data_IF_974842220641
#
_entry.id   IF_974842220641
#
_cell.length_a   1.000
_cell.length_b   1.000
_cell.length_c   1.000
_cell.angle_alpha   90.00
_cell.angle_beta   90.00
_cell.angle_gamma   90.00
#
_symmetry.space_group_name_H-M   'P 1'
#
loop_
_entity.id
_entity.type
_entity.pdbx_description
1 polymer ?
#
# COMPACT_ATOMS: atom_id res chain seq x y z
N UNK A 1 -22.35 -39.89 50.48
CA UNK A 1 -22.55 -39.50 51.96
C UNK A 1 -22.67 -38.22 52.21
N UNK A 2 -23.14 -37.30 52.46
CA UNK A 2 -23.00 -35.43 53.44
C UNK A 2 -22.34 -34.97 52.71
N UNK A 3 -23.08 -33.78 51.59
CA UNK A 3 -23.73 -32.72 52.10
C UNK A 3 -23.79 -31.81 53.59
N UNK A 4 -22.93 -30.49 53.45
CA UNK A 4 -23.37 -30.27 54.49
C UNK A 4 -23.40 -28.10 53.65
N UNK A 5 -24.36 -27.62 53.84
CA UNK A 5 -25.10 -26.20 53.48
C UNK A 5 -24.46 -25.37 54.80
N UNK A 6 -24.00 -24.30 54.46
CA UNK A 6 -24.83 -23.27 56.04
C UNK A 6 -24.78 -21.85 54.95
N UNK A 7 -26.10 -21.51 55.82
CA UNK A 7 -26.76 -19.87 55.41
C UNK A 7 -27.18 -19.29 56.81
N UNK A 8 -27.05 -17.84 56.36
CA UNK A 8 -27.79 -16.76 57.40
C UNK A 8 -27.23 -16.37 58.90
N UNK A 9 -26.80 -15.03 58.40
CA UNK A 9 -27.87 -14.43 59.06
C UNK A 9 -27.74 -12.67 59.13
N UNK A 10 -28.97 -12.22 58.62
CA UNK A 10 -29.52 -10.83 58.33
C UNK A 10 -29.93 -9.71 59.58
N UNK A 11 -29.29 -8.68 59.91
CA UNK A 11 -29.96 -8.21 61.06
C UNK A 11 -30.25 -6.57 60.70
N UNK A 12 -31.53 -6.24 60.59
CA UNK A 12 -31.63 -4.95 59.88
C UNK A 12 -31.38 -3.69 60.82
N UNK A 13 -31.69 -2.33 60.73
CA UNK A 13 -32.18 -1.29 61.34
C UNK A 13 -32.55 -0.04 60.62
N UNK A 14 -33.48 0.51 60.22
CA UNK A 14 -34.20 1.72 59.81
C UNK A 14 -33.59 2.85 60.30
N UNK A 15 -33.53 3.85 60.03
CA UNK A 15 -33.71 5.37 59.86
C UNK A 15 -33.16 6.03 58.64
N UNK A 16 -33.34 7.10 57.86
CA UNK A 16 -35.20 7.73 57.88
C UNK A 16 -35.24 9.15 57.57
N UNK A 17 -36.37 9.40 56.36
CA UNK A 17 -36.39 10.61 55.90
C UNK A 17 -35.27 11.58 54.54
N UNK A 18 -36.47 11.61 53.62
CA UNK A 18 -36.73 12.36 53.02
C UNK A 18 -36.70 13.52 52.74
N UNK A 19 -36.21 14.53 51.25
CA UNK A 19 -36.70 15.64 51.05
C UNK A 19 -36.75 15.35 49.51
N UNK A 20 -37.50 15.21 48.74
CA UNK A 20 -38.43 15.67 47.67
C UNK A 20 -38.58 17.51 46.93
N UNK A 21 -38.90 17.29 45.98
CA UNK A 21 -39.44 18.81 45.07
C UNK A 21 -38.34 19.06 43.71
N UNK A 22 -39.04 18.32 42.72
CA UNK A 22 -40.05 18.70 41.36
C UNK A 22 -39.70 20.01 41.02
N UNK A 23 -40.37 19.62 39.47
CA UNK A 23 -40.18 20.76 38.09
C UNK A 23 -41.53 21.03 37.71
N UNK A 24 -42.01 22.08 36.91
CA UNK A 24 -41.14 23.41 36.38
C UNK A 24 -42.19 24.62 36.23
N UNK A 25 -42.63 24.93 35.25
CA UNK A 25 -41.86 25.56 34.21
C UNK A 25 -42.02 27.32 33.58
N UNK A 26 -41.62 27.46 32.39
CA UNK A 26 -41.85 28.81 31.44
C UNK A 26 -41.86 30.03 31.66
N UNK A 27 -40.66 30.58 30.60
CA UNK A 27 -40.96 31.62 29.69
C UNK A 27 -40.21 31.99 28.76
N UNK A 28 -40.38 32.76 27.53
CA UNK A 28 -39.22 33.39 26.22
C UNK A 28 -39.21 34.72 26.76
N UNK A 29 -37.97 35.46 26.30
CA UNK A 29 -37.99 36.36 25.47
C UNK A 29 -36.47 37.13 25.25
N UNK A 30 -36.50 37.30 23.54
CA UNK A 30 -35.92 38.09 22.99
C UNK A 30 -34.45 39.04 23.54
N UNK A 31 -33.59 39.22 22.02
CA UNK A 31 -32.60 39.62 21.44
C UNK A 31 -31.61 40.08 22.30
N UNK A 32 -30.32 40.08 21.31
CA UNK A 32 -29.47 41.07 21.12
C UNK A 32 -28.36 41.77 22.23
N UNK A 33 -26.83 40.99 22.26
CA UNK A 33 -25.70 41.97 21.85
C UNK A 33 -24.58 41.46 21.60
N UNK A 34 -24.04 42.05 20.81
CA UNK A 34 -22.58 41.55 20.15
C UNK A 34 -21.72 41.78 21.33
N UNK A 35 -20.83 40.55 21.32
CA UNK A 35 -19.52 40.61 22.07
C UNK A 35 -18.33 40.30 21.43
N UNK A 36 -17.72 41.81 21.05
CA UNK A 36 -16.15 41.67 20.23
C UNK A 36 -15.18 41.07 20.78
N UNK A 37 -14.16 40.42 19.77
CA UNK A 37 -13.20 39.69 20.62
C UNK A 37 -11.89 40.68 21.45
N UNK A 38 -11.13 40.42 22.14
CA UNK A 38 -10.05 41.07 22.78
C UNK A 38 -8.94 40.85 22.03
N UNK A 39 -8.18 42.33 21.73
CA UNK A 39 -6.71 42.52 20.67
C UNK A 39 -6.03 42.10 22.07
N UNK A 40 -4.98 41.50 21.93
CA UNK A 40 -3.59 41.89 22.37
C UNK A 40 -2.37 42.20 21.69
N UNK A 41 -2.09 43.39 22.21
CA UNK A 41 -0.71 44.04 22.11
C UNK A 41 0.23 43.36 22.95
N UNK A 42 1.56 43.35 22.01
CA UNK A 42 2.99 42.41 22.51
C UNK A 42 4.02 43.97 22.87
N UNK A 43 4.17 44.11 24.08
CA UNK A 43 4.90 44.86 24.67
C UNK A 43 6.69 44.74 24.18
N UNK A 44 7.49 44.91 23.24
CA UNK A 44 8.96 45.44 23.40
C UNK A 44 9.89 46.06 23.75
N UNK A 45 10.72 45.71 24.49
CA UNK A 45 11.87 46.32 25.37
C UNK A 45 13.02 45.74 25.69
N UNK A 46 14.03 45.63 25.05
CA UNK A 46 15.45 45.41 25.53
C UNK A 46 16.81 46.46 24.94
N UNK A 47 17.43 46.85 25.61
CA UNK A 47 18.51 47.86 24.74
C UNK A 47 19.88 47.44 24.17
N UNK A 48 20.29 48.25 23.48
CA UNK A 48 21.22 48.10 22.50
C UNK A 48 22.73 47.94 23.11
N UNK A 49 23.35 46.94 23.06
CA UNK A 49 24.98 46.98 22.94
C UNK A 49 25.54 47.14 22.22
N UNK A 50 26.86 48.44 21.84
CA UNK A 50 27.69 48.81 21.40
C UNK A 50 29.12 47.89 21.57
N UNK A 51 29.49 47.11 20.20
CA UNK A 51 30.79 47.02 20.27
C UNK A 51 31.82 47.70 19.22
N UNK A 52 32.88 48.06 19.95
CA UNK A 52 33.82 48.67 19.47
C UNK A 52 34.93 47.80 18.02
N UNK A 53 35.15 48.39 17.07
CA UNK A 53 35.78 48.18 16.30
C UNK A 53 37.33 48.31 16.43
N UNK A 54 38.15 47.34 16.20
CA UNK A 54 39.67 46.92 16.31
C UNK A 54 40.04 47.21 14.45
N UNK A 55 41.50 47.73 14.51
CA UNK A 55 42.20 47.45 13.00
C UNK A 55 43.09 47.12 12.97
N UNK A 56 43.29 45.93 12.32
CA UNK A 56 44.62 45.36 12.12
C UNK A 56 44.75 45.42 10.37
N UNK A 57 45.75 45.79 9.84
CA UNK A 57 46.38 45.67 8.40
C UNK A 57 45.95 44.87 7.19
N UNK A 58 46.19 44.89 5.85
CA UNK A 58 45.45 44.05 4.95
C UNK A 58 47.03 43.17 4.33
N UNK A 59 46.56 41.78 4.57
CA UNK A 59 47.72 41.00 3.39
C UNK A 59 47.35 41.22 2.02
N UNK A 60 48.79 41.35 0.82
CA UNK A 60 48.13 41.24 -0.19
C UNK A 60 47.87 39.96 -0.59
N UNK A 61 46.60 39.80 -1.26
CA UNK A 61 46.19 38.08 -1.45
C UNK A 61 46.68 37.92 -3.23
N UNK A 62 47.54 37.24 -3.37
CA UNK A 62 48.25 36.89 -4.95
C UNK A 62 46.97 36.20 -5.53
N UNK A 63 46.60 36.43 -6.38
CA UNK A 63 45.47 35.96 -7.19
C UNK A 63 45.82 33.97 -8.04
N UNK A 64 47.12 34.07 -8.32
CA UNK A 64 47.43 33.29 -9.50
C UNK A 64 47.40 31.66 -8.50
N UNK A 65 47.66 32.09 -6.90
CA UNK A 65 47.39 30.92 -6.45
C UNK A 65 45.94 29.79 -5.61
N UNK A 66 44.88 30.66 -6.74
CA UNK A 66 43.33 30.43 -6.42
C UNK A 66 42.81 29.43 -7.55
N UNK A 67 43.32 30.51 -8.88
CA UNK A 67 42.93 29.46 -9.99
C UNK A 67 43.31 28.26 -10.63
N UNK A 68 44.46 28.00 -10.38
CA UNK A 68 44.53 26.83 -10.56
C UNK A 68 43.87 25.53 -9.80
N UNK A 69 43.63 25.72 -8.61
CA UNK A 69 42.57 24.63 -7.73
C UNK A 69 41.42 24.61 -8.76
N UNK A 70 41.05 25.72 -8.75
CA UNK A 70 39.56 26.44 -9.28
C UNK A 70 39.23 25.71 -10.77
N UNK A 71 40.45 25.90 -11.69
CA UNK A 71 40.43 25.06 -13.14
C UNK A 71 40.51 23.29 -13.05
N UNK A 72 41.27 22.93 -12.27
CA UNK A 72 41.19 21.46 -12.02
C UNK A 72 39.21 20.77 -11.21
N UNK A 73 39.16 21.70 -10.40
CA UNK A 73 37.64 21.56 -9.68
C UNK A 73 36.65 22.06 -10.79
N UNK A 74 37.18 22.74 -11.96
CA UNK A 74 35.84 23.58 -13.01
C UNK A 74 36.21 21.62 -14.32
N UNK A 75 37.24 21.35 -14.35
CA UNK A 75 37.52 20.23 -15.36
C UNK A 75 37.57 18.69 -14.70
N UNK A 76 37.25 18.56 -13.50
CA UNK A 76 36.61 17.39 -13.12
C UNK A 76 35.01 17.45 -12.59
N UNK A 77 34.43 18.62 -12.57
CA UNK A 77 32.96 19.23 -12.05
C UNK A 77 32.31 18.93 -13.89
N UNK A 78 33.06 19.16 -14.96
CA UNK A 78 32.77 19.09 -16.53
C UNK A 78 32.84 17.48 -16.57
N UNK A 79 33.81 17.29 -16.10
CA UNK A 79 34.19 15.29 -16.48
C UNK A 79 32.89 14.20 -15.70
N UNK A 80 32.66 14.96 -14.39
CA UNK A 80 31.58 14.39 -13.74
C UNK A 80 30.09 14.68 -13.74
N UNK A 81 30.00 15.78 -14.72
CA UNK A 81 28.85 15.86 -15.38
C UNK A 81 28.64 15.15 -16.64
N UNK A 82 29.74 14.83 -17.42
CA UNK A 82 29.44 14.30 -18.36
C UNK A 82 29.38 12.85 -18.30
N UNK A 83 29.96 11.98 -17.34
CA UNK A 83 29.93 10.47 -16.67
C UNK A 83 28.68 10.53 -16.58
N UNK A 84 27.52 11.36 -15.66
CA UNK A 84 26.49 11.25 -15.06
C UNK A 84 25.83 11.62 -16.44
N UNK A 85 25.87 12.17 -17.68
CA UNK A 85 24.97 12.27 -18.77
C UNK A 85 24.95 11.03 -19.47
N UNK A 86 26.69 10.46 -19.84
CA UNK A 86 26.40 9.48 -20.09
C UNK A 86 25.78 7.92 -19.34
N UNK A 87 25.84 7.93 -17.98
CA UNK A 87 25.22 6.95 -17.25
C UNK A 87 23.67 7.44 -17.15
N UNK A 88 22.97 8.76 -17.51
CA UNK A 88 21.42 8.93 -17.81
C UNK A 88 20.88 8.59 -19.28
N UNK A 89 22.04 8.96 -19.99
CA UNK A 89 21.30 8.49 -21.13
C UNK A 89 21.32 7.26 -21.49
N UNK A 90 22.08 6.30 -21.14
CA UNK A 90 21.32 4.95 -21.09
C UNK A 90 20.19 4.58 -20.38
N UNK A 91 19.08 4.52 -21.02
CA UNK A 91 17.72 4.02 -21.15
C UNK A 91 18.10 2.98 -20.91
N UNK A 92 18.04 2.20 -19.42
CA UNK A 92 18.26 0.94 -19.39
C UNK A 92 17.09 0.64 -19.08
N UNK A 93 16.42 0.45 -20.68
CA UNK A 93 15.15 -0.62 -20.38
C UNK A 93 15.37 -2.00 -19.87
N UNK A 94 15.14 -2.22 -18.91
CA UNK A 94 15.18 -3.65 -18.63
C UNK A 94 14.05 -5.02 -19.09
N UNK A 95 14.18 -4.67 -20.41
CA UNK A 95 13.08 -5.92 -21.25
C UNK A 95 13.78 -7.43 -20.48
N UNK A 96 13.10 -7.86 -20.08
CA UNK A 96 13.44 -9.71 -19.72
C UNK A 96 13.62 -10.57 -21.03
N UNK A 97 14.27 -10.25 -21.39
CA UNK A 97 15.17 -11.08 -22.70
C UNK A 97 16.13 -10.69 -22.63
N UNK A 98 16.88 -11.40 -23.10
CA UNK A 98 18.58 -11.24 -23.83
C UNK A 98 19.12 -10.51 -24.71
N UNK A 99 19.01 -8.92 -25.04
CA UNK A 99 19.63 -8.34 -26.07
C UNK A 99 20.60 -8.95 -26.42
N UNK A 100 20.74 -9.19 -28.06
CA UNK A 100 22.15 -9.49 -28.58
C UNK A 100 22.56 -8.49 -28.76
N UNK A 101 23.81 -9.04 -28.32
CA UNK A 101 24.95 -8.27 -28.47
C UNK A 101 25.65 -7.86 -29.69
N UNK A 102 26.32 -7.07 -29.82
CA UNK A 102 26.88 -6.36 -31.24
C UNK A 102 28.15 -6.93 -31.26
N UNK A 103 29.05 -7.91 -32.29
CA UNK A 103 30.12 -9.04 -32.08
C UNK A 103 31.36 -8.63 -31.84
N UNK A 104 32.04 -9.56 -30.90
CA UNK A 104 33.46 -9.76 -31.83
C UNK A 104 33.54 -11.08 -30.94
N UNK A 105 33.61 -11.99 -31.49
CA UNK A 105 34.88 -13.90 -31.85
C UNK A 105 34.34 -14.21 -30.13
N UNK A 106 33.38 -15.48 -30.33
CA UNK A 106 33.55 -16.58 -29.27
C UNK A 106 31.98 -17.40 -30.21
N UNK A 107 32.49 -18.57 -30.80
CA UNK A 107 31.22 -19.56 -30.49
C UNK A 107 30.90 -20.17 -29.63
N UNK A 108 29.53 -20.04 -29.32
CA UNK A 108 29.09 -20.69 -28.22
C UNK A 108 27.39 -20.08 -28.46
N UNK A 109 26.61 -20.34 -29.02
CA UNK A 109 25.27 -20.24 -29.14
C UNK A 109 24.63 -21.01 -27.98
N UNK A 110 24.61 -20.44 -26.61
CA UNK A 110 23.63 -21.07 -25.20
C UNK A 110 22.24 -20.48 -25.63
N UNK A 111 21.85 -21.15 -26.20
CA UNK A 111 20.25 -20.13 -26.50
C UNK A 111 19.97 -21.53 -25.08
N UNK A 112 20.10 -20.59 -23.66
CA UNK A 112 19.81 -21.26 -22.64
C UNK A 112 17.90 -22.23 -22.37
N UNK A 113 18.08 -23.37 -22.72
CA UNK A 113 17.37 -23.83 -22.74
C UNK A 113 15.96 -23.25 -21.94
N UNK A 114 14.52 -23.03 -22.24
CA UNK A 114 13.31 -22.49 -21.07
C UNK A 114 13.44 -23.73 -20.11
N UNK A 115 13.60 -24.76 -20.54
CA UNK A 115 13.38 -26.14 -19.44
C UNK A 115 14.73 -25.51 -18.30
N UNK A 116 15.53 -24.71 -18.90
CA UNK A 116 16.87 -24.38 -17.13
C UNK A 116 16.31 -22.95 -16.62
N UNK A 117 15.02 -22.59 -16.92
CA UNK A 117 14.81 -21.12 -16.28
C UNK A 117 13.94 -21.47 -14.88
N UNK A 118 13.53 -20.97 -13.87
CA UNK A 118 12.22 -20.34 -13.08
C UNK A 118 11.76 -20.00 -13.32
N UNK A 119 10.28 -20.34 -13.63
CA UNK A 119 9.41 -19.56 -13.75
C UNK A 119 8.66 -18.93 -12.75
N UNK A 120 8.56 -17.57 -12.04
CA UNK A 120 8.15 -16.95 -10.84
C UNK A 120 5.99 -17.88 -10.90
N UNK A 121 5.91 -18.44 -10.12
CA UNK A 121 4.50 -18.97 -9.98
C UNK A 121 3.23 -18.38 -9.73
N UNK A 122 3.97 -16.47 -9.30
CA UNK A 122 2.92 -15.47 -8.56
C UNK A 122 2.39 -14.79 -10.32
N UNK A 123 3.65 -14.45 -11.27
CA UNK A 123 3.57 -13.51 -12.19
C UNK A 123 4.22 -14.09 -13.63
N UNK A 124 4.97 -15.14 -13.57
CA UNK A 124 5.11 -15.94 -14.78
C UNK A 124 6.69 -15.08 -15.19
N UNK A 125 7.20 -13.93 -14.56
CA UNK A 125 8.56 -13.82 -15.05
C UNK A 125 9.30 -14.98 -14.62
N UNK A 126 10.57 -14.86 -15.72
CA UNK A 126 11.65 -15.63 -15.58
C UNK A 126 13.07 -15.70 -15.66
N UNK A 127 13.50 -16.43 -14.20
CA UNK A 127 15.13 -16.62 -13.79
C UNK A 127 16.07 -17.39 -14.35
N UNK A 128 16.89 -16.97 -14.60
CA UNK A 128 17.88 -18.20 -13.90
C UNK A 128 17.77 -18.85 -12.61
N UNK A 129 18.16 -19.93 -12.23
CA UNK A 129 18.17 -21.23 -11.36
C UNK A 129 18.72 -20.14 -10.05
N UNK A 130 20.07 -19.63 -10.70
CA UNK A 130 21.02 -18.96 -9.76
C UNK A 130 20.42 -17.97 -8.98
N UNK A 131 19.93 -16.89 -10.22
CA UNK A 131 19.01 -16.05 -9.73
C UNK A 131 17.94 -16.38 -9.04
N UNK A 132 17.11 -17.20 -8.72
CA UNK A 132 15.97 -17.56 -8.28
C UNK A 132 16.72 -18.49 -6.63
N UNK A 133 17.89 -18.82 -6.34
CA UNK A 133 18.10 -18.91 -5.25
C UNK A 133 17.89 -18.20 -4.18
N UNK A 134 17.67 -17.01 -4.41
CA UNK A 134 17.61 -15.90 -3.66
C UNK A 134 16.21 -15.46 -2.90
N UNK A 135 15.01 -16.09 -3.68
CA UNK A 135 14.20 -15.85 -3.32
C UNK A 135 13.30 -17.36 -3.35
N UNK A 136 13.41 -18.18 -4.06
CA UNK A 136 11.86 -19.41 -4.30
C UNK A 136 11.90 -20.21 -3.36
N UNK A 137 12.72 -20.23 -2.69
CA UNK A 137 12.06 -21.02 -0.84
C UNK A 137 11.73 -20.20 0.01
N UNK A 138 11.44 -18.71 -0.18
CA UNK A 138 10.77 -17.58 0.57
C UNK A 138 9.24 -17.68 0.76
N UNK A 139 9.03 -17.23 1.44
CA UNK A 139 7.50 -16.93 1.91
C UNK A 139 7.31 -15.49 0.37
N UNK A 140 6.48 -15.14 -0.15
CA UNK A 140 6.00 -13.67 -0.26
C UNK A 140 5.82 -12.77 1.12
N UNK A 141 6.33 -11.68 0.06
CA UNK A 141 5.40 -10.90 1.31
C UNK A 141 4.61 -9.73 1.20
N UNK A 142 3.38 -9.61 2.00
CA UNK A 142 2.44 -8.70 1.72
C UNK A 142 2.11 -7.22 2.03
N UNK A 143 2.61 -6.15 1.74
CA UNK A 143 2.91 -5.29 2.51
C UNK A 143 1.31 -3.94 2.21
N UNK A 144 0.78 -3.75 3.43
CA UNK A 144 -0.27 -2.63 2.88
C UNK A 144 0.13 -1.29 2.66
N UNK A 145 0.13 -0.98 2.13
CA UNK A 145 0.43 0.67 1.42
C UNK A 145 -0.12 1.39 1.26
N UNK A 146 -0.20 2.98 2.00
CA UNK A 146 -1.12 3.85 1.70
C UNK A 146 -1.31 4.64 0.21
N UNK A 147 -2.72 5.07 0.15
CA UNK A 147 -2.96 5.45 -1.65
C UNK A 147 -3.29 7.18 -1.32
N UNK A 148 -3.20 7.62 0.13
CA UNK A 148 -3.56 8.20 -0.04
C UNK A 148 -3.18 9.45 -0.08
N UNK A 149 -3.45 10.99 -1.13
CA UNK A 149 -2.96 11.86 -2.31
C UNK A 149 -1.92 12.70 -1.32
N UNK A 150 -2.34 12.97 -0.19
CA UNK A 150 -0.53 13.96 0.06
C UNK A 150 0.79 12.90 0.59
N UNK A 151 0.35 11.32 0.30
CA UNK A 151 1.14 10.41 0.66
C UNK A 151 2.04 10.22 -0.42
N UNK A 152 1.37 10.26 -1.69
CA UNK A 152 2.45 9.83 -2.94
C UNK A 152 3.29 11.00 -3.28
N UNK A 153 4.24 10.51 -4.39
CA UNK A 153 5.10 8.87 -4.48
C UNK A 153 4.69 7.89 -3.59
N UNK A 154 4.65 6.73 -3.53
CA UNK A 154 5.33 5.35 -2.81
C UNK A 154 6.19 4.75 -3.20
N UNK A 155 7.19 4.49 -2.34
CA UNK A 155 8.62 3.89 -2.39
C UNK A 155 8.43 2.58 -2.67
N UNK A 156 8.76 1.86 -3.65
CA UNK A 156 9.12 0.66 -3.84
C UNK A 156 8.18 -0.45 -4.62
N UNK A 157 6.75 0.41 -4.97
CA UNK A 157 5.66 -0.39 -5.70
C UNK A 157 6.35 -0.44 -6.87
N UNK A 158 7.08 -0.42 -8.11
CA UNK A 158 7.80 -1.02 -9.27
C UNK A 158 8.63 -2.33 -9.43
N UNK A 159 8.74 -2.67 -7.73
CA UNK A 159 9.39 -4.41 -7.25
C UNK A 159 8.38 -4.97 -7.31
N UNK A 160 7.40 -4.84 -7.03
CA UNK A 160 5.84 -5.66 -6.99
C UNK A 160 5.54 -6.73 -7.62
N UNK A 161 6.29 -8.13 -7.50
CA UNK A 161 5.08 -8.91 -8.48
C UNK A 161 3.42 -8.84 -8.70
N UNK A 162 2.91 -8.61 -7.86
CA UNK A 162 1.01 -8.01 -7.63
C UNK A 162 0.87 -6.95 -7.04
N UNK A 163 -0.41 -6.15 -7.53
CA UNK A 163 0.01 -4.88 -6.86
C UNK A 163 -1.98 -4.99 -6.82
N UNK A 164 -2.71 -5.69 -5.57
CA UNK A 164 -4.00 -5.11 -5.10
C UNK A 164 -4.52 -3.71 -5.18
N UNK A 165 -5.13 -3.25 -5.25
CA UNK A 165 -6.03 -2.44 -4.94
C UNK A 165 -7.55 -1.73 -4.49
N UNK A 166 -7.71 -1.45 -3.76
CA UNK A 166 -9.25 -1.58 -2.68
C UNK A 166 -9.45 -0.41 -2.03
N UNK A 167 -10.90 0.05 -2.28
CA UNK A 167 -11.37 1.18 -1.01
C UNK A 167 -11.05 0.41 0.64
N UNK A 168 -10.71 1.65 1.53
CA UNK A 168 -10.24 1.47 2.68
C UNK A 168 -11.25 1.90 3.46
N UNK A 169 -11.39 3.60 3.47
CA UNK A 169 -12.14 4.35 4.23
C UNK A 169 -12.75 5.79 3.21
N UNK A 170 -14.30 5.78 3.54
CA UNK A 170 -14.59 7.23 2.58
C UNK A 170 -13.94 7.42 1.53
N UNK A 171 -13.67 6.29 0.14
CA UNK A 171 -13.48 6.29 -0.75
C UNK A 171 -11.79 6.30 -0.79
N UNK A 172 -10.81 6.65 -0.03
CA UNK A 172 -9.67 6.28 -0.30
C UNK A 172 -9.19 5.16 -0.40
N UNK A 173 -8.78 4.59 -1.43
CA UNK A 173 -8.14 3.24 -1.59
C UNK A 173 -6.83 3.35 -0.61
N UNK A 174 -6.10 1.94 -0.44
CA UNK A 174 -5.22 1.33 -0.06
C UNK A 174 -4.56 0.33 -1.63
N UNK A 175 -3.19 0.10 -1.23
CA UNK A 175 -2.59 -0.77 -2.24
C UNK A 175 -1.91 -2.07 -1.19
N UNK A 176 -1.80 -2.92 -1.91
CA UNK A 176 -1.28 -4.17 -1.13
C UNK A 176 -0.50 -5.48 -2.13
N UNK A 177 0.58 -4.21 -2.77
CA UNK A 177 1.79 -4.90 -3.19
C UNK A 177 2.68 -6.71 -2.39
N UNK A 178 2.31 -7.58 -3.35
CA UNK A 178 2.86 -8.67 -3.26
C UNK A 178 4.25 -8.71 -3.54
N UNK A 179 5.22 -9.31 -2.83
CA UNK A 179 7.05 -9.14 -3.65
C UNK A 179 7.50 -10.23 -2.99
N UNK A 180 7.85 -11.26 -4.39
CA UNK A 180 8.37 -12.36 -4.33
C UNK A 180 9.78 -13.10 -4.61
N UNK A 181 9.54 -12.49 -6.26
CA UNK A 181 10.59 -12.70 -7.15
C UNK A 181 11.60 -11.26 -6.62
N UNK A 182 11.53 -10.21 -6.37
CA UNK A 182 11.96 -8.86 -6.91
C UNK A 182 11.48 -7.65 -4.93
N UNK A 183 12.10 -7.69 -4.49
CA UNK A 183 12.26 -6.84 -3.16
C UNK A 183 12.61 -5.30 -3.05
N UNK A 184 12.13 -4.64 -2.48
CA UNK A 184 12.69 -2.63 -2.47
C UNK A 184 13.63 -2.71 -1.39
N UNK A 185 14.13 -1.68 -1.36
CA UNK A 185 14.82 -1.43 -0.59
C UNK A 185 14.29 -0.67 0.72
N UNK A 186 13.68 0.21 0.62
CA UNK A 186 12.12 0.63 1.43
C UNK A 186 10.77 0.65 0.63
N UNK A 187 9.77 0.23 1.27
CA UNK A 187 8.36 0.20 1.24
C UNK A 187 7.29 1.35 1.99
N UNK A 188 7.10 2.34 1.56
CA UNK A 188 6.59 3.62 1.63
C UNK A 188 5.04 3.85 1.28
N UNK A 189 4.11 4.54 1.70
CA UNK A 189 4.05 4.64 3.51
C UNK A 189 3.09 3.22 3.14
N UNK A 190 3.66 2.68 4.93
CA UNK A 190 3.15 2.17 5.35
C UNK A 190 1.39 1.93 5.95
N UNK A 191 0.29 1.20 5.54
CA UNK A 191 -0.92 1.33 6.33
C UNK A 191 -1.49 0.18 6.85
N UNK A 192 -3.02 0.68 7.58
CA UNK A 192 -3.58 -0.25 8.31
C UNK A 192 -4.21 -1.44 7.48
N UNK A 193 -4.21 -2.86 8.16
CA UNK A 193 -5.20 -3.94 7.89
C UNK A 193 -6.58 -3.89 7.70
N UNK A 194 -7.09 -4.44 6.53
CA UNK A 194 -8.45 -4.67 6.49
C UNK A 194 -8.67 -5.97 6.35
N UNK A 195 -9.78 -6.64 6.63
CA UNK A 195 -9.80 -8.01 6.51
C UNK A 195 -9.96 -8.92 5.08
N UNK A 196 -10.47 -8.02 4.19
CA UNK A 196 -10.49 -8.60 2.88
C UNK A 196 -8.77 -8.33 2.26
N UNK A 197 -7.98 -7.42 2.55
CA UNK A 197 -6.55 -7.83 2.49
C UNK A 197 -6.25 -8.93 2.77
N UNK A 198 -6.27 -9.03 4.35
CA UNK A 198 -5.69 -10.26 4.73
C UNK A 198 -5.95 -11.39 4.10
N UNK A 199 -7.90 -12.00 3.19
CA UNK A 199 -8.09 -12.78 2.61
C UNK A 199 -7.21 -12.57 1.50
N UNK A 200 -6.93 -12.04 0.99
CA UNK A 200 -5.87 -11.57 -0.36
C UNK A 200 -4.13 -12.22 -0.23
N UNK A 201 -3.96 -11.57 0.96
CA UNK A 201 -2.84 -12.35 1.14
C UNK A 201 -2.71 -13.46 1.83
N UNK A 202 -4.01 -14.40 2.05
CA UNK A 202 -4.03 -15.66 2.78
C UNK A 202 -4.13 -16.25 1.39
N UNK A 203 -4.23 -15.85 0.13
CA UNK A 203 -4.14 -16.81 -1.56
C UNK A 203 -2.76 -16.66 -1.24
N UNK A 204 -1.36 -16.17 -1.28
CA UNK A 204 -0.53 -15.62 -1.27
C UNK A 204 0.36 -16.62 -0.28
N UNK A 205 -0.15 -16.96 0.57
CA UNK A 205 0.28 -17.62 2.00
C UNK A 205 1.67 -16.53 2.58
N UNK A 206 1.21 -15.21 2.59
CA UNK A 206 2.49 -14.62 2.82
C UNK A 206 2.68 -13.62 3.57
N UNK A 207 4.12 -13.48 4.49
CA UNK A 207 4.42 -12.76 5.51
C UNK A 207 3.31 -11.17 4.95
N UNK A 208 2.55 -10.88 6.35
CA UNK A 208 1.94 -9.39 6.33
C UNK A 208 2.06 -8.66 6.68
N UNK A 209 2.38 -7.48 6.15
CA UNK A 209 3.10 -5.89 6.89
C UNK A 209 1.93 -5.25 7.06
N UNK A 210 1.99 -4.45 8.05
CA UNK A 210 0.78 -3.21 8.39
C UNK A 210 1.56 -2.73 9.45
N UNK A 211 0.74 -1.40 9.48
CA UNK A 211 0.35 -0.56 10.61
C UNK A 211 -0.52 -0.30 11.02
N UNK A 212 -1.26 -0.96 12.16
CA UNK A 212 -2.36 -1.05 12.73
C UNK A 212 -3.51 -2.23 11.83
N UNK A 213 -4.42 -1.97 12.48
CA UNK A 213 -5.49 -2.74 11.56
C UNK A 213 -6.70 -2.04 11.98
N UNK A 214 -8.13 -2.52 11.72
CA UNK A 214 -9.71 -2.10 12.02
C UNK A 214 -9.68 -3.01 12.76
N UNK A 215 -10.14 -2.70 14.47
CA UNK A 215 -10.25 -3.72 15.32
C UNK A 215 -11.48 -3.60 15.95
N UNK A 216 -12.03 -4.72 16.84
CA UNK A 216 -12.98 -4.24 17.76
C UNK A 216 -12.23 -3.81 18.80
N UNK A 217 -12.79 -2.72 19.60
CA UNK A 217 -12.03 -2.40 20.73
C UNK A 217 -12.19 -3.17 22.27
N UNK A 218 -11.57 -3.15 22.88
CA UNK A 218 -11.24 -3.55 24.50
C UNK A 218 -12.79 -3.93 24.94
N UNK A 219 -12.90 -2.53 25.06
CA UNK A 219 -14.43 -2.16 25.82
C UNK A 219 -15.84 -2.40 25.23
N UNK A 220 -15.66 -3.02 24.17
CA UNK A 220 -16.66 -3.11 23.00
C UNK A 220 -16.77 -4.85 22.82
N UNK A 221 -15.48 -5.76 23.74
CA UNK A 221 -15.12 -6.86 23.90
C UNK A 221 -15.96 -7.31 25.50
N UNK A 222 -15.85 -6.20 25.92
CA UNK A 222 -16.37 -6.78 27.61
C UNK A 222 -17.69 -6.93 27.77
N UNK A 223 -18.24 -7.81 28.86
CA UNK A 223 -19.11 -7.97 29.53
C UNK A 223 -20.15 -6.88 29.64
N UNK A 224 -21.22 -6.49 29.63
CA UNK A 224 -22.13 -5.45 29.37
C UNK A 224 -22.32 -5.13 31.28
N UNK A 225 -21.89 -6.10 31.62
CA UNK A 225 -21.99 -5.71 33.15
C UNK A 225 -20.45 -4.81 33.66
N UNK A 226 -20.01 -4.99 32.88
CA UNK A 226 -18.59 -4.82 33.24
C UNK A 226 -18.44 -2.90 32.93
N UNK A 227 -17.82 -2.19 34.11
CA UNK A 227 -17.37 -0.87 34.25
C UNK A 227 -16.77 -0.34 32.78
N UNK A 228 -16.12 -1.70 32.09
CA UNK A 228 -14.86 -1.52 31.38
C UNK A 228 -15.77 -0.97 29.68
N UNK A 229 -17.21 -1.99 29.56
CA UNK A 229 -17.81 -1.67 28.96
C UNK A 229 -18.39 -0.37 28.42
N UNK A 230 -18.58 -0.45 26.72
CA UNK A 230 -18.86 0.88 25.93
C UNK A 230 -19.97 0.57 25.26
N UNK A 231 -20.87 0.74 25.34
CA UNK A 231 -22.27 1.04 24.64
C UNK A 231 -22.05 1.39 23.27
N UNK A 232 -23.09 0.64 22.66
CA UNK A 232 -23.38 1.43 20.74
C UNK A 232 -23.79 3.12 21.49
N UNK A 233 -22.97 3.96 20.51
CA UNK A 233 -23.41 5.15 20.26
C UNK A 233 -24.33 5.72 18.97
N UNK A 234 -25.08 5.81 19.30
CA UNK A 234 -26.28 6.27 18.36
C UNK A 234 -26.94 4.76 17.38
N UNK A 235 -26.57 3.74 18.07
CA UNK A 235 -27.21 2.31 17.35
C UNK A 235 -25.86 1.79 17.05
N UNK A 236 -24.86 2.32 16.85
CA UNK A 236 -23.54 1.95 16.54
C UNK A 236 -22.49 1.23 17.20
N UNK A 237 -22.18 0.03 16.79
CA UNK A 237 -20.70 -0.36 17.52
C UNK A 237 -19.60 0.77 16.74
N UNK A 238 -18.29 0.43 17.58
CA UNK A 238 -17.44 1.15 17.37
C UNK A 238 -16.55 0.73 15.69
N UNK A 239 -16.67 -0.64 16.04
CA UNK A 239 -16.10 -1.66 14.40
C UNK A 239 -16.94 -2.81 14.74
N UNK A 240 -17.53 -3.21 13.27
CA UNK A 240 -18.05 -4.16 13.24
C UNK A 240 -17.71 -5.47 13.50
N UNK A 241 -17.47 -6.61 14.29
CA UNK A 241 -16.61 -7.93 14.36
C UNK A 241 -16.23 -8.37 13.55
N UNK A 242 -17.25 -8.29 12.19
CA UNK A 242 -16.97 -9.26 11.16
C UNK A 242 -15.79 -8.66 10.10
N UNK A 243 -15.47 -7.47 10.62
CA UNK A 243 -14.52 -6.88 9.66
C UNK A 243 -13.06 -6.52 10.75
N UNK A 244 -13.07 -6.98 12.05
CA UNK A 244 -11.83 -7.12 12.36
C UNK A 244 -10.55 -8.00 11.89
N UNK A 245 -9.77 -7.25 11.36
CA UNK A 245 -8.72 -7.32 10.33
C UNK A 245 -7.55 -8.37 11.62
N UNK A 246 -7.49 -7.51 13.09
CA UNK A 246 -6.78 -8.54 13.56
C UNK A 246 -7.38 -9.64 14.03
N UNK A 247 -8.41 -9.97 13.94
CA UNK A 247 -9.10 -11.26 14.46
C UNK A 247 -8.91 -12.25 13.28
N UNK A 248 -9.07 -11.54 11.82
CA UNK A 248 -8.66 -12.31 10.26
C UNK A 248 -7.42 -12.64 10.80
N UNK A 249 -6.25 -11.79 10.76
CA UNK A 249 -4.94 -12.43 10.50
C UNK A 249 -4.92 -13.68 11.47
N UNK A 250 -5.38 -13.29 12.70
CA UNK A 250 -4.99 -14.80 13.52
C UNK A 250 -5.90 -16.00 13.08
N UNK A 251 -7.37 -15.77 12.39
CA UNK A 251 -7.93 -16.99 11.64
C UNK A 251 -7.87 -17.70 10.34
N UNK A 252 -6.67 -16.50 9.78
CA UNK A 252 -6.10 -17.56 8.52
C UNK A 252 -4.87 -17.56 8.88
N UNK A 253 -4.32 -17.86 9.86
CA UNK A 253 -3.02 -18.40 10.15
C UNK A 253 -2.14 -16.95 9.81
N UNK A 254 -1.78 -16.15 9.63
CA UNK A 254 -1.06 -15.45 8.35
C UNK A 254 0.09 -14.68 9.52
N UNK A 255 1.26 -14.97 9.60
CA UNK A 255 2.47 -14.54 10.17
C UNK A 255 2.38 -12.90 9.87
N UNK A 256 2.83 -12.30 10.89
CA UNK A 256 2.70 -10.73 10.30
C UNK A 256 3.21 -9.94 11.51
N UNK A 257 3.75 -8.59 11.19
CA UNK A 257 4.80 -7.62 11.63
C UNK A 257 3.83 -6.65 11.60
N UNK A 258 3.13 -6.02 12.73
CA UNK A 258 2.37 -4.67 13.12
C UNK A 258 3.38 -3.52 13.37
N UNK A 259 3.98 -2.66 12.37
CA UNK A 259 4.95 -1.83 12.51
C UNK A 259 4.96 -0.89 13.44
N UNK A 260 3.35 -0.84 14.09
CA UNK A 260 3.39 0.42 15.32
C UNK A 260 3.75 -0.16 16.38
N UNK A 261 3.86 -2.04 16.51
CA UNK A 261 4.65 -2.28 17.58
C UNK A 261 6.15 -2.18 17.77
N UNK A 262 6.78 -2.34 16.68
CA UNK A 262 8.13 -2.37 16.31
C UNK A 262 8.90 -1.26 15.61
N UNK A 263 8.13 -0.05 15.27
CA UNK A 263 8.84 0.95 15.42
C UNK A 263 10.15 1.18 15.95
N UNK A 264 11.00 2.14 16.07
CA UNK A 264 12.23 2.53 16.34
C UNK A 264 13.12 3.40 15.26
N UNK A 265 14.05 4.36 16.32
CA UNK A 265 14.57 5.42 15.49
C UNK A 265 15.94 4.76 15.32
N UNK A 266 16.33 5.15 13.99
CA UNK A 266 17.72 4.39 13.71
C UNK A 266 17.62 3.43 11.95
N UNK A 267 18.93 3.53 11.85
CA UNK A 267 19.21 2.87 10.45
C UNK A 267 18.64 0.77 11.04
N UNK A 268 18.80 -0.17 11.85
CA UNK A 268 18.79 -0.71 11.90
C UNK A 268 17.12 -1.11 12.63
N UNK A 269 16.17 -0.14 11.99
CA UNK A 269 14.93 -0.39 12.78
C UNK A 269 14.17 -0.69 11.18
N UNK A 270 13.25 -1.74 11.41
CA UNK A 270 13.09 -2.20 10.00
C UNK A 270 11.53 -1.68 9.76
N UNK A 271 11.00 -0.74 11.03
CA UNK A 271 9.76 0.26 11.06
C UNK A 271 10.22 1.98 11.28
N UNK A 272 9.90 2.56 10.69
CA UNK A 272 9.84 3.96 10.73
C UNK A 272 8.95 4.77 11.11
N UNK A 273 9.58 6.29 10.43
CA UNK A 273 8.56 6.95 10.41
C UNK A 273 9.54 8.17 9.01
N UNK A 274 8.86 8.68 8.18
CA UNK A 274 9.72 9.40 7.26
C UNK A 274 10.05 10.78 7.46
N UNK A 275 11.00 10.84 7.77
CA UNK A 275 11.45 12.57 8.42
C UNK A 275 10.87 13.37 7.30
N UNK A 276 11.42 13.43 6.13
CA UNK A 276 10.80 13.74 4.90
C UNK A 276 9.08 14.39 4.93
N UNK A 277 8.41 13.59 5.55
CA UNK A 277 7.32 13.65 5.63
C UNK A 277 6.71 13.70 6.88
N UNK A 278 7.51 13.80 8.06
CA UNK A 278 6.74 13.77 9.34
C UNK A 278 6.73 15.55 9.47
N UNK A 279 5.71 16.07 10.07
CA UNK A 279 5.58 17.26 10.40
C UNK A 279 4.95 18.19 9.12
N UNK A 280 4.99 17.77 8.07
CA UNK A 280 4.05 17.91 6.60
C UNK A 280 2.98 17.11 6.49
N UNK A 281 2.61 16.09 6.47
CA UNK A 281 1.38 15.13 6.55
C UNK A 281 1.12 14.89 7.94
N UNK A 282 0.13 14.32 7.85
CA UNK A 282 -0.81 13.49 9.23
C UNK A 282 0.32 12.36 9.52
N UNK A 283 0.81 12.16 10.42
CA UNK A 283 1.81 11.53 11.12
C UNK A 283 1.63 9.68 10.55
N UNK A 284 0.46 9.38 10.82
CA UNK A 284 -0.35 8.18 10.38
C UNK A 284 0.37 7.92 8.69
N UNK A 285 0.29 8.91 7.89
CA UNK A 285 0.80 8.81 6.62
C UNK A 285 2.36 8.73 6.01
N UNK A 286 3.26 8.36 7.01
CA UNK A 286 4.60 8.88 7.03
C UNK A 286 5.43 7.35 7.63
N UNK A 287 4.41 6.21 7.94
CA UNK A 287 5.49 5.07 7.93
C UNK A 287 6.03 4.46 6.39
N UNK A 288 7.14 3.84 7.20
CA UNK A 288 7.89 2.85 6.01
C UNK A 288 8.70 1.53 6.65
N UNK A 289 8.86 0.78 5.86
CA UNK A 289 9.33 -0.06 6.42
C UNK A 289 10.75 -0.50 5.22
N UNK A 290 11.68 -0.84 5.93
CA UNK A 290 13.58 -1.48 5.24
C UNK A 290 13.05 -2.75 4.81
N UNK A 291 12.62 -3.36 3.37
CA UNK A 291 12.60 -4.37 3.46
C UNK A 291 13.60 -5.49 4.10
N UNK A 292 14.74 -5.45 3.44
CA UNK A 292 15.80 -6.41 4.34
C UNK A 292 15.84 -6.89 5.60
N UNK A 293 15.77 -5.93 6.67
CA UNK A 293 15.36 -5.85 7.85
C UNK A 293 14.03 -6.78 8.30
N UNK A 294 13.57 -6.66 7.64
CA UNK A 294 11.73 -7.00 7.93
C UNK A 294 12.00 -9.10 8.52
N UNK A 295 12.66 -9.93 7.57
CA UNK A 295 13.40 -11.04 7.59
C UNK A 295 14.39 -11.45 9.02
N UNK A 296 15.00 -10.30 9.92
CA UNK A 296 15.72 -10.39 10.61
C UNK A 296 14.82 -9.91 11.57
N UNK A 297 13.99 -8.94 12.10
CA UNK A 297 12.87 -8.43 12.78
C UNK A 297 11.80 -9.93 13.23
N UNK A 298 11.63 -10.49 11.91
CA UNK A 298 11.03 -11.63 12.14
C UNK A 298 11.05 -12.97 12.65
N UNK A 299 12.51 -13.46 12.47
CA UNK A 299 13.16 -14.13 13.27
C UNK A 299 13.08 -13.71 14.41
N UNK A 300 13.88 -12.80 15.38
CA UNK A 300 13.93 -12.32 16.66
C UNK A 300 12.46 -12.26 17.12
N UNK A 301 11.16 -11.88 16.48
CA UNK A 301 9.99 -11.57 17.49
C UNK A 301 9.07 -12.65 16.57
N UNK A 302 9.31 -13.50 16.38
CA UNK A 302 8.47 -14.77 15.91
C UNK A 302 8.86 -15.99 15.72
N UNK A 303 9.83 -16.42 16.68
CA UNK A 303 10.72 -17.68 15.79
C UNK A 303 9.69 -18.85 15.49
N UNK A 304 8.81 -18.82 16.54
CA UNK A 304 7.60 -20.15 15.89
C UNK A 304 7.02 -19.89 14.23
N UNK A 305 6.53 -19.06 13.80
CA UNK A 305 6.77 -18.41 12.32
C UNK A 305 7.68 -19.06 11.22
N UNK A 306 7.20 -19.90 10.54
CA UNK A 306 8.12 -20.43 9.43
C UNK A 306 8.31 -19.41 8.03
N UNK A 307 9.43 -18.09 8.60
CA UNK A 307 9.51 -17.19 7.38
C UNK A 307 10.08 -17.57 6.54
N UNK A 308 11.02 -18.53 6.28
CA UNK A 308 11.45 -19.03 4.73
C UNK A 308 10.38 -19.82 4.00
N UNK A 309 10.44 -20.97 5.15
CA UNK A 309 9.08 -21.85 4.24
C UNK A 309 8.32 -21.64 3.78
N UNK A 310 8.85 -21.58 1.88
CA UNK A 310 8.09 -21.55 0.59
C UNK A 310 6.57 -22.40 0.96
N UNK A 311 5.71 -21.99 0.22
CA UNK A 311 4.25 -22.88 0.52
C UNK A 311 4.00 -22.15 -1.05
N UNK A 312 3.86 -23.74 -1.94
CA UNK A 312 3.52 -23.39 -3.36
C UNK A 312 1.84 -22.73 -3.21
N UNK A 313 2.17 -21.66 -3.46
CA UNK A 313 0.50 -20.82 -4.03
C UNK A 313 0.10 -21.39 -5.75
N UNK A 314 -1.13 -20.92 -5.74
CA UNK A 314 -1.70 -21.70 -7.27
C UNK A 314 -1.47 -20.62 -8.04
N UNK A 315 -0.98 -21.47 -9.35
CA UNK A 315 -0.33 -20.76 -10.25
C UNK A 315 -1.20 -20.44 -11.39
N UNK A 316 -1.18 -18.99 -11.45
CA UNK A 316 -1.81 -19.08 -13.09
C UNK A 316 -1.07 -19.20 -14.00
N UNK A 317 -1.75 -18.94 -15.85
CA UNK A 317 -0.87 -19.49 -16.66
C UNK A 317 -0.67 -18.15 -17.62
N UNK A 318 0.49 -18.40 -17.84
CA UNK A 318 1.34 -17.33 -18.26
C UNK A 318 1.88 -17.23 -19.85
N UNK A 319 2.06 -16.47 -20.04
CA UNK A 319 2.42 -16.32 -21.97
C UNK A 319 3.71 -15.18 -22.33
N UNK A 320 4.28 -15.16 -23.12
CA UNK A 320 5.48 -14.35 -23.35
C UNK A 320 4.24 -12.96 -24.01
N UNK A 321 5.39 -11.86 -24.33
CA UNK A 321 4.57 -10.63 -24.86
C UNK A 321 4.32 -11.36 -26.39
N UNK A 322 3.20 -10.45 -26.80
CA UNK A 322 2.60 -10.63 -28.20
C UNK A 322 3.20 -10.15 -29.01
N UNK A 323 4.26 -10.67 -30.31
CA UNK A 323 4.41 -9.87 -31.26
C UNK A 323 4.09 -8.36 -31.50
N UNK A 324 4.60 -7.40 -32.00
CA UNK A 324 4.27 -5.81 -32.08
C UNK A 324 2.94 -5.73 -33.46
N UNK A 325 2.91 -6.64 -34.04
CA UNK A 325 2.25 -6.44 -35.38
C UNK A 325 0.62 -7.49 -34.82
N UNK A 326 0.60 -8.26 -33.39
CA UNK A 326 -0.68 -8.85 -32.37
C UNK A 326 -1.08 -7.88 -31.57
N UNK A 327 -0.30 -7.23 -31.40
CA UNK A 327 -0.69 -5.95 -30.31
C UNK A 327 -1.96 -5.42 -30.57
N UNK A 328 -2.80 -4.80 -29.95
CA UNK A 328 -3.68 -4.28 -30.18
C UNK A 328 -3.36 -2.40 -29.74
N UNK A 329 -4.90 -1.86 -29.56
CA UNK A 329 -4.44 -0.29 -29.68
C UNK A 329 -5.67 -0.42 -28.10
N UNK A 330 -6.37 -0.81 -27.39
CA UNK A 330 -6.73 -0.43 -25.81
C UNK A 330 -5.91 -0.06 -25.12
N UNK A 331 -6.25 1.18 -24.76
CA UNK A 331 -5.49 1.88 -23.61
C UNK A 331 -4.57 3.19 -24.27
N UNK A 332 -4.33 2.52 -25.39
CA UNK A 332 -3.30 3.91 -26.52
C UNK A 332 -4.07 5.27 -26.63
N UNK A 333 -4.86 5.39 -27.48
CA UNK A 333 -5.71 6.56 -27.98
C UNK A 333 -6.73 7.34 -26.83
N UNK A 334 -7.33 5.96 -26.38
CA UNK A 334 -8.64 6.20 -25.33
C UNK A 334 -8.15 5.08 -24.09
N UNK A 335 -7.11 6.15 -23.35
CA UNK A 335 -6.81 5.70 -22.09
C UNK A 335 -7.91 4.48 -21.12
N UNK A 336 -7.62 3.57 -20.34
CA UNK A 336 -8.67 3.15 -19.38
C UNK A 336 -8.23 3.18 -18.41
N UNK A 337 -9.97 3.76 -18.20
CA UNK A 337 -9.99 4.76 -17.05
C UNK A 337 -11.42 4.95 -16.27
N UNK A 338 -11.15 4.85 -15.25
CA UNK A 338 -12.52 5.28 -13.63
C UNK A 338 -12.31 5.86 -12.84
N UNK A 339 -13.48 5.26 -11.88
CA UNK A 339 -12.85 6.08 -10.57
C UNK A 339 -13.41 5.14 -9.39
N UNK A 340 -13.12 4.96 -8.38
CA UNK A 340 -13.68 4.10 -7.13
C UNK A 340 -14.59 4.34 -7.11
N UNK A 341 -14.60 5.35 -6.26
CA UNK A 341 -15.73 6.14 -6.02
C UNK A 341 -15.51 8.16 -6.85
N UNK A 342 -16.39 8.67 -6.36
CA UNK A 342 -16.82 9.51 -7.00
C UNK A 342 -15.65 11.07 -6.01
N UNK A 343 -14.45 10.17 -6.04
CA UNK A 343 -13.32 11.47 -5.93
C UNK A 343 -11.99 11.65 -7.02
N UNK A 344 -11.96 12.86 -7.40
CA UNK A 344 -10.96 13.11 -8.70
C UNK A 344 -9.76 12.72 -8.39
N UNK A 345 -9.13 12.86 -7.10
CA UNK A 345 -7.77 12.40 -6.04
C UNK A 345 -6.86 11.26 -6.83
N UNK A 346 -8.86 10.33 -6.66
CA UNK A 346 -8.42 8.58 -6.60
C UNK A 346 -8.70 8.17 -8.44
N UNK A 347 -9.29 9.12 -9.35
CA UNK A 347 -9.50 9.05 -10.82
C UNK A 347 -8.32 7.95 -11.12
N UNK A 348 -8.37 6.68 -11.95
CA UNK A 348 -7.17 6.45 -12.60
C UNK A 348 -7.20 6.10 -13.66
N UNK A 349 -6.32 6.15 -14.53
CA UNK A 349 -5.89 6.46 -16.00
C UNK A 349 -4.88 5.65 -15.88
N UNK A 350 -5.22 4.28 -17.00
CA UNK A 350 -3.83 3.45 -17.56
C UNK A 350 -3.64 4.25 -18.96
N UNK A 351 -1.99 4.34 -19.67
CA UNK A 351 -2.24 4.44 -20.57
C UNK A 351 -1.52 3.33 -21.61
N UNK A 352 -1.68 2.79 -22.41
CA UNK A 352 -1.15 1.43 -23.05
C UNK A 352 0.67 2.07 -24.25
N UNK A 353 1.15 1.98 -23.57
CA UNK A 353 2.75 1.79 -24.12
C UNK A 353 2.75 0.19 -25.19
N UNK A 354 2.46 0.65 -26.46
CA UNK A 354 2.35 -0.40 -27.66
C UNK A 354 3.95 -1.08 -28.11
N UNK A 355 4.42 0.18 -27.55
CA UNK A 355 6.44 -0.44 -27.96
C UNK A 355 6.57 -1.33 -26.63
N UNK A 356 6.57 -1.20 -25.56
CA UNK A 356 7.49 -1.29 -24.08
C UNK A 356 5.97 -2.96 -23.76
N UNK A 357 4.99 -3.28 -24.40
CA UNK A 357 3.77 -3.88 -24.07
C UNK A 357 3.40 -3.89 -22.99
N UNK A 358 3.22 -2.49 -22.03
CA UNK A 358 2.88 -2.48 -21.09
C UNK A 358 2.07 -1.18 -20.89
N UNK A 359 1.61 -1.04 -19.56
CA UNK A 359 0.29 -0.04 -19.04
C UNK A 359 0.88 1.13 -18.42
N UNK A 360 0.85 2.56 -18.70
CA UNK A 360 1.50 3.32 -17.76
C UNK A 360 0.73 3.94 -16.88
N UNK A 361 0.53 3.59 -15.38
CA UNK A 361 -0.03 4.11 -14.44
C UNK A 361 0.00 5.92 -14.49
N UNK A 362 -1.50 6.83 -14.01
CA UNK A 362 -1.89 7.63 -13.32
C UNK A 362 -2.72 7.55 -12.53
N UNK A 363 -2.88 8.54 -11.88
CA UNK A 363 -4.01 9.01 -10.20
C UNK A 363 -3.98 10.35 -10.02
N UNK A 364 -5.27 10.61 -9.96
CA UNK A 364 -5.64 12.20 -9.75
C UNK A 364 -5.16 12.79 -10.74
N UNK A 365 -5.10 12.49 -12.47
CA UNK A 365 -4.12 13.42 -13.17
C UNK A 365 -2.94 13.59 -12.90
N UNK A 366 -2.54 12.92 -11.97
CA UNK A 366 -0.50 12.53 -12.21
C UNK A 366 -0.23 11.22 -12.03
N UNK A 367 0.70 11.46 -13.19
CA UNK A 367 1.25 9.83 -13.70
C UNK A 367 2.38 9.67 -12.05
N UNK A 368 2.12 8.24 -12.20
CA UNK A 368 2.32 7.84 -10.68
C UNK A 368 3.51 7.79 -11.11
N UNK A 369 5.15 7.74 -10.21
CA UNK A 369 6.07 7.01 -10.29
C UNK A 369 6.85 6.21 -8.88
N UNK A 370 7.10 5.84 -8.45
CA UNK A 370 8.24 4.86 -7.50
C UNK A 370 9.06 6.11 -6.97
N UNK A 371 9.17 6.60 -5.78
CA UNK A 371 9.75 7.27 -5.33
C UNK A 371 11.56 6.74 -4.73
N UNK A 372 11.35 5.57 -4.50
CA UNK A 372 12.87 4.73 -4.70
C UNK A 372 13.67 4.77 -5.91
N UNK A 373 12.84 4.67 -6.76
CA UNK A 373 13.73 4.87 -8.13
C UNK A 373 13.61 5.84 -9.56
N UNK A 374 12.32 6.82 -8.76
CA UNK A 374 11.80 7.60 -9.82
C UNK A 374 11.35 6.96 -11.50
N UNK A 375 11.17 5.66 -11.30
CA UNK A 375 10.20 5.25 -12.43
C UNK A 375 8.76 4.92 -12.44
N UNK A 376 8.34 5.40 -13.59
CA UNK A 376 6.63 5.25 -13.87
C UNK A 376 6.04 4.11 -13.18
N UNK A 377 5.10 3.73 -12.29
CA UNK A 377 4.37 2.97 -12.33
C UNK A 377 4.18 2.15 -13.47
N UNK A 378 4.14 0.90 -13.65
CA UNK A 378 3.87 0.09 -14.81
C UNK A 378 3.10 -1.34 -14.79
N UNK A 379 2.32 -2.11 -15.36
CA UNK A 379 2.03 -3.21 -15.20
C UNK A 379 1.98 -3.89 -16.71
N UNK A 380 2.10 -4.89 -16.93
CA UNK A 380 1.75 -5.97 -17.97
C UNK A 380 -0.06 -6.26 -18.22
N UNK A 381 -0.40 -6.68 -17.08
CA UNK A 381 -1.97 -6.74 -16.73
C UNK A 381 -2.30 -5.80 -16.10
N UNK A 382 -3.45 -5.36 -16.28
CA UNK A 382 -4.26 -4.88 -15.05
C UNK A 382 -5.65 -5.22 -15.72
N UNK A 383 -6.03 -5.45 -14.55
CA UNK A 383 -6.81 -6.40 -14.08
C UNK A 383 -8.10 -5.79 -12.89
N UNK A 384 -9.01 -5.41 -13.41
CA UNK A 384 -10.26 -4.64 -12.97
C UNK A 384 -11.51 -5.18 -12.22
N UNK A 385 -11.51 -6.13 -11.37
CA UNK A 385 -12.19 -7.09 -11.01
C UNK A 385 -13.75 -6.41 -10.25
N UNK A 386 -14.75 -6.88 -10.82
CA UNK A 386 -16.30 -6.26 -9.97
C UNK A 386 -16.80 -6.93 -9.02
N UNK A 387 -16.44 -6.54 -7.80
CA UNK A 387 -16.80 -7.31 -6.36
C UNK A 387 -17.98 -6.27 -5.59
N UNK A 388 -18.79 -7.12 -5.22
CA UNK A 388 -19.94 -6.27 -4.24
C UNK A 388 -18.82 -5.41 -3.01
N UNK A 389 -19.56 -4.28 -2.57
CA UNK A 389 -19.29 -3.49 -1.94
C UNK A 389 -20.09 -2.88 -0.45
N UNK A 390 -19.83 -3.24 0.75
CA UNK A 390 -21.07 -2.17 1.19
C UNK A 390 -20.69 -2.06 2.69
N UNK A 391 -21.23 -0.80 3.35
CA UNK A 391 -20.76 -0.73 4.44
C UNK A 391 -21.71 -1.08 5.48
N UNK A 392 -20.93 -1.60 6.72
CA UNK A 392 -21.47 -2.35 7.97
C UNK A 392 -22.00 -1.97 8.72
N UNK A 393 -22.07 -0.41 8.78
CA UNK A 393 -22.90 0.34 9.42
C UNK A 393 -22.36 0.34 10.82
N UNK A 394 -21.05 0.33 10.83
CA UNK A 394 -20.39 0.52 12.05
C UNK A 394 -20.12 2.26 12.24
N UNK A 395 -19.59 2.40 13.31
CA UNK A 395 -19.43 3.99 13.53
C UNK A 395 -18.42 4.53 12.52
N UNK A 396 -17.70 3.69 12.18
CA UNK A 396 -15.88 3.86 11.23
C UNK A 396 -16.42 3.88 10.00
N UNK A 397 -17.74 3.45 9.60
CA UNK A 397 -18.50 3.18 8.16
C UNK A 397 -17.26 2.25 7.45
N UNK A 398 -16.68 1.04 8.27
CA UNK A 398 -16.04 0.12 7.36
C UNK A 398 -16.72 -0.30 6.27
N UNK A 399 -16.32 -0.58 5.40
CA UNK A 399 -16.85 -1.65 4.00
C UNK A 399 -16.46 -3.36 4.60
N UNK A 400 -17.55 -4.19 4.12
CA UNK A 400 -18.05 -5.36 3.68
C UNK A 400 -17.72 -5.54 2.47
N UNK A 401 -16.49 -6.31 1.63
CA UNK A 401 -16.17 -6.62 0.34
C UNK A 401 -16.52 -8.23 0.31
N UNK A 402 -16.71 -8.65 -0.85
CA UNK A 402 -17.49 -9.94 -0.64
C UNK A 402 -16.60 -10.67 -2.22
N UNK A 403 -15.58 -10.68 -1.24
CA UNK A 403 -13.84 -12.04 -1.75
C UNK A 403 -14.06 -13.03 -1.92
N UNK A 404 -15.01 -13.60 -1.79
CA UNK A 404 -15.47 -15.43 -2.22
C UNK A 404 -16.69 -15.38 -2.67
N UNK A 405 -16.41 -16.07 -4.15
CA UNK A 405 -17.69 -16.44 -5.15
C UNK A 405 -17.02 -16.30 -6.41
N UNK A 406 -18.10 -15.47 -6.71
CA UNK A 406 -17.76 -15.16 -8.64
C UNK A 406 -18.47 -14.09 -9.21
N UNK A 407 -17.59 -13.33 -9.92
CA UNK A 407 -17.77 -12.37 -10.86
C UNK A 407 -17.47 -11.81 -11.77
N UNK A 408 -17.70 -10.94 -12.66
CA UNK A 408 -17.22 -10.63 -13.78
C UNK A 408 -15.81 -9.56 -13.31
N UNK A 409 -15.01 -9.72 -14.47
CA UNK A 409 -13.66 -8.69 -14.58
C UNK A 409 -12.99 -8.83 -15.80
N UNK A 410 -12.54 -7.29 -16.36
CA UNK A 410 -11.86 -7.09 -16.94
C UNK A 410 -10.36 -7.51 -17.22
N UNK A 411 -9.46 -7.59 -18.08
CA UNK A 411 -8.33 -8.04 -18.32
C UNK A 411 -7.56 -7.29 -19.62
N UNK A 412 -6.76 -6.23 -19.08
CA UNK A 412 -6.34 -5.94 -20.17
C UNK A 412 -4.56 -5.95 -20.36
N UNK A 413 -4.35 -6.50 -21.43
CA UNK A 413 -2.83 -7.24 -21.66
C UNK A 413 -2.53 -7.37 -23.56
N UNK A 414 -1.54 -6.88 -23.48
CA UNK A 414 -0.83 -6.35 -24.95
C UNK A 414 -2.08 -5.37 -25.84
N UNK A 415 -2.25 -4.51 -25.33
CA UNK A 415 -3.20 -4.06 -25.71
C UNK A 415 -4.82 -4.00 -26.09
N UNK A 416 -4.91 -4.74 -25.76
CA UNK A 416 -6.23 -5.86 -25.54
C UNK A 416 -7.28 -5.73 -24.54
N UNK A 417 -8.30 -6.24 -24.35
CA UNK A 417 -8.99 -6.44 -23.57
C UNK A 417 -10.13 -7.78 -23.38
N UNK A 418 -9.65 -8.51 -22.32
CA UNK A 418 -10.49 -9.64 -21.85
C UNK A 418 -11.96 -9.70 -21.27
N UNK A 419 -12.67 -10.26 -21.62
CA UNK A 419 -13.91 -10.02 -20.38
C UNK A 419 -13.57 -11.51 -20.33
N UNK A 420 -13.76 -11.81 -18.34
CA UNK A 420 -13.43 -12.64 -17.97
C UNK A 420 -14.32 -12.70 -17.06
N UNK A 421 -14.60 -14.00 -16.11
CA UNK A 421 -15.10 -14.35 -14.95
C UNK A 421 -14.07 -14.90 -13.94
N UNK A 422 -14.47 -13.95 -12.58
CA UNK A 422 -13.27 -14.59 -11.34
C UNK A 422 -14.26 -15.62 -10.92
N UNK A 423 -13.32 -16.34 -10.39
CA UNK A 423 -13.90 -17.12 -9.49
C UNK A 423 -12.88 -17.22 -8.28
N UNK A 424 -13.52 -17.45 -6.27
CA UNK A 424 -12.50 -17.37 -5.31
C UNK A 424 -13.66 -18.26 -4.57
N UNK A 425 -13.19 -19.59 -4.30
CA UNK A 425 -13.91 -20.38 -3.39
C UNK A 425 -13.58 -20.05 -1.95
N UNK A 426 -12.36 -20.04 -1.58
CA UNK A 426 -12.08 -19.54 -0.20
C UNK A 426 -11.36 -18.42 -0.01
N UNK A 427 -11.36 -17.94 1.07
CA UNK A 427 -10.76 -16.61 1.44
C UNK A 427 -9.39 -16.70 1.69
N UNK A 428 -9.10 -17.87 1.36
CA UNK A 428 -7.14 -17.56 1.47
C UNK A 428 -7.18 -18.78 0.29
N UNK A 429 -7.30 -18.68 -0.70
CA UNK A 429 -7.16 -18.97 -2.31
C UNK A 429 -7.10 -17.74 -3.05
N UNK A 430 -6.57 -17.84 -4.12
CA UNK A 430 -6.24 -17.01 -5.40
C UNK A 430 -7.64 -17.04 -6.34
N UNK A 431 -7.60 -15.91 -6.82
CA UNK A 431 -8.65 -16.19 -8.12
C UNK A 431 -8.55 -16.70 -9.18
N UNK A 432 -8.81 -17.46 -9.48
CA UNK A 432 -9.45 -17.91 -11.14
C UNK A 432 -10.19 -17.34 -11.94
N UNK A 433 -9.23 -17.06 -13.23
CA UNK A 433 -10.11 -16.48 -14.26
C UNK A 433 -9.69 -16.74 -15.71
N UNK A 434 -11.20 -16.83 -15.51
CA UNK A 434 -11.51 -17.70 -17.16
C UNK A 434 -11.93 -16.68 -18.31
N UNK A 435 -11.76 -16.79 -19.56
CA UNK A 435 -12.61 -15.79 -20.76
C UNK A 435 -13.88 -16.29 -21.03
N UNK A 436 -14.40 -15.94 -22.06
CA UNK A 436 -15.72 -16.14 -22.46
C UNK A 436 -16.54 -17.93 -22.54
N UNK A 437 -15.07 -18.84 -23.39
CA UNK A 437 -15.07 -19.73 -23.61
C UNK A 437 -14.82 -20.73 -22.12
N UNK A 438 -14.47 -20.10 -21.33
CA UNK A 438 -14.50 -20.77 -19.65
C UNK A 438 -13.03 -21.61 -20.34
N UNK A 439 -12.42 -20.85 -20.72
CA UNK A 439 -10.53 -21.05 -20.63
C UNK A 439 -9.82 -20.55 -19.33
N UNK A 440 -8.68 -21.39 -18.61
CA UNK A 440 -7.79 -19.86 -18.02
C UNK A 440 -7.51 -19.21 -18.90
N UNK A 441 -7.28 -17.88 -18.08
CA UNK A 441 -6.91 -16.60 -18.59
C UNK A 441 -4.97 -17.12 -18.54
N UNK A 442 -4.60 -17.08 -19.48
CA UNK A 442 -2.97 -16.43 -19.78
C UNK A 442 -2.26 -15.32 -19.62
N UNK A 443 -1.73 -14.86 -18.56
CA UNK A 443 -1.56 -13.58 -18.24
C UNK A 443 -0.27 -13.17 -19.47
N UNK A 444 0.02 -12.28 -19.53
CA UNK A 444 1.65 -11.77 -19.66
C UNK A 444 2.56 -11.59 -18.61
N UNK A 445 3.86 -12.38 -18.99
CA UNK A 445 4.93 -12.28 -17.94
C UNK A 445 4.90 -10.99 -17.21
N UNK A 446 4.93 -10.51 -15.78
CA UNK A 446 5.51 -9.08 -15.78
C UNK A 446 4.41 -9.10 -14.26
N UNK A 447 4.66 -7.59 -13.84
CA UNK A 447 3.80 -7.40 -13.05
C UNK A 447 1.99 -7.07 -13.37
N UNK A 448 1.48 -7.11 -12.56
CA UNK A 448 0.08 -7.76 -12.53
C UNK A 448 -0.80 -6.39 -11.41
N UNK A 449 -1.00 -5.76 -11.64
CA UNK A 449 -2.13 -4.72 -11.19
C UNK A 449 -3.56 -5.46 -11.21
N UNK A 450 -4.03 -5.24 -9.94
CA UNK A 450 -5.55 -5.83 -9.58
C UNK A 450 -6.36 -4.97 -8.98
N UNK A 451 -7.31 -4.21 -9.37
CA UNK A 451 -8.25 -3.23 -9.19
C UNK A 451 -9.61 -3.90 -8.82
N UNK A 452 -10.18 -4.00 -7.50
CA UNK A 452 -10.82 -4.46 -6.43
C UNK A 452 -12.23 -2.95 -6.74
N UNK A 453 -13.16 -3.20 -7.65
CA UNK A 453 -13.98 -1.81 -7.74
C UNK A 453 -15.20 -2.75 -7.80
N UNK A 454 -16.38 -1.70 -7.11
CA UNK A 454 -17.81 -2.07 -7.38
C UNK A 454 -18.55 -2.42 -8.59
N UNK A 455 -19.15 -3.57 -8.54
CA UNK A 455 -20.11 -3.80 -9.73
C UNK A 455 -20.56 -2.80 -10.38
N UNK A 456 -20.90 -1.50 -9.47
CA UNK A 456 -21.23 -0.53 -10.59
C UNK A 456 -20.25 0.93 -11.25
N UNK A 457 -19.24 0.14 -10.81
CA UNK A 457 -18.32 0.88 -11.53
C UNK A 457 -18.09 1.32 -13.33
N UNK A 458 -18.69 2.28 -14.15
CA UNK A 458 -18.19 2.13 -15.24
C UNK A 458 -16.66 2.66 -15.68
N UNK A 459 -16.02 1.71 -16.48
CA UNK A 459 -15.12 1.58 -17.03
C UNK A 459 -14.68 1.93 -18.44
N UNK A 460 -14.38 3.06 -18.83
CA UNK A 460 -13.44 3.53 -20.18
C UNK A 460 -12.44 3.30 -20.20
N UNK A 461 -12.50 2.47 -21.77
CA UNK A 461 -11.30 2.44 -22.37
C UNK A 461 -11.35 2.47 -24.24
N UNK A 462 -11.98 3.64 -24.82
CA UNK A 462 -12.72 3.39 -26.04
C UNK A 462 -14.19 2.64 -26.28
N UNK A 463 -14.71 2.05 -25.41
CA UNK A 463 -15.61 1.30 -25.11
C UNK A 463 -16.02 2.33 -23.51
N UNK A 464 -17.27 2.02 -23.04
CA UNK A 464 -17.92 2.38 -21.89
C UNK A 464 -18.59 1.37 -21.97
N UNK A 465 -18.04 0.27 -20.80
CA UNK A 465 -18.80 -0.69 -20.26
C UNK A 465 -19.52 0.05 -19.09
N UNK A 466 -21.18 -0.13 -19.24
CA UNK A 466 -21.97 0.14 -18.30
C UNK A 466 -21.77 -0.46 -17.04
N UNK A 467 -22.07 -0.16 -15.72
CA UNK A 467 -22.67 -0.36 -14.79
C UNK A 467 -23.11 -2.08 -14.59
N UNK A 468 -23.08 -2.80 -14.75
CA UNK A 468 -23.58 -4.15 -14.44
C UNK A 468 -24.38 -4.42 -13.15
N UNK A 469 -25.80 -4.10 -13.61
CA UNK A 469 -26.75 -4.60 -12.07
C UNK A 469 -26.99 -5.48 -11.51
#
# INVERSE_FOLDING_TARGET
MATTTINASLSDKENGNNLTGAVPPNTKTEAGDKAKAPVYESKISQPAKTVSILSSNPRTFELKKVLVPLGILLIGGALLALVYFLLINKNVSFSPLPGKSDGTGGDGSGMTDKNEMFENPINGMLFSQSDAESFKDKKPVAVMVNNYEAARPSSGLSKADVIYEVVAESGITRLMPIFYSRTPETISSIRSARYYFVELAAGYKAHYIHWGAAFVPACQKAPITSSGYCPPVGGKVETDPKVDAYDWIVKMGLPNLDGGNYSCDGPNCAFGRDPNKVGKIPVEHTAFARFPLLYKLAREVRPQDSWHAYIPVAKWEFKDDAPESERGDVGLAAPISYNYWDLPAFAVKWVYDKENNEYIRSQGGVKQIDAENNQELRAKDVIVRFTKQESVGDKKNHLFVDLVGTGDALIFQDGKVIKSTWTRTNPDERDLYTDENKDPVKFVRGQIWIQIVPPENAISYGQTVPAGN
#
